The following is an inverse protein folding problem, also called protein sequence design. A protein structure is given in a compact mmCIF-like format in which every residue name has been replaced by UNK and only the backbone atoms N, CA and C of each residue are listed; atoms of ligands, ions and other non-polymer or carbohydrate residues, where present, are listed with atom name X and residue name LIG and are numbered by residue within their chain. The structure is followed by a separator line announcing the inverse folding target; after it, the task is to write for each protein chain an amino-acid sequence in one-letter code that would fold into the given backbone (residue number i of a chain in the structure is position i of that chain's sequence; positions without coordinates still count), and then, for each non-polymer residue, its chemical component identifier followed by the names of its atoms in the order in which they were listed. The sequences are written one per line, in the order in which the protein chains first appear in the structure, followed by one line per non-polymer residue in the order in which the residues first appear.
data_IF_210615810483
#
_entry.id   IF_210615810483
#
_cell.length_a   1.000
_cell.length_b   1.000
_cell.length_c   1.000
_cell.angle_alpha   90.00
_cell.angle_beta   90.00
_cell.angle_gamma   90.00
#
_symmetry.space_group_name_H-M   'P 1'
#
loop_
_entity.id
_entity.type
_entity.pdbx_description
1 polymer ?
#
# COMPACT_ATOMS: atom_id res chain seq x y z
N UNK A 1 -26.36 -2.00 44.82
CA UNK A 1 -25.88 -3.36 44.38
C UNK A 1 -25.61 -3.39 42.73
N UNK A 2 -24.39 -3.30 42.58
CA UNK A 2 -24.46 -3.10 40.92
C UNK A 2 -23.12 -4.00 40.66
N UNK A 3 -22.91 -4.67 40.14
CA UNK A 3 -22.23 -5.84 40.17
C UNK A 3 -21.94 -5.12 38.25
N UNK A 4 -20.59 -4.49 38.02
CA UNK A 4 -20.23 -4.72 36.83
C UNK A 4 -19.26 -5.61 36.27
N UNK A 5 -19.98 -5.94 35.17
CA UNK A 5 -19.61 -7.15 34.49
C UNK A 5 -18.36 -6.77 33.46
N UNK A 6 -16.91 -6.84 34.21
CA UNK A 6 -16.12 -6.41 33.09
C UNK A 6 -15.69 -7.55 31.99
N UNK A 7 -15.52 -8.00 31.07
CA UNK A 7 -15.43 -8.85 29.88
C UNK A 7 -14.36 -9.91 30.03
N UNK A 8 -14.84 -10.91 30.15
CA UNK A 8 -13.59 -12.20 30.40
C UNK A 8 -12.38 -12.49 28.79
N UNK A 9 -11.30 -11.84 29.55
CA UNK A 9 -10.07 -12.00 29.07
C UNK A 9 -10.01 -13.62 28.79
N UNK A 10 -10.02 -13.77 27.44
CA UNK A 10 -9.51 -15.22 26.85
C UNK A 10 -8.10 -15.38 27.25
N UNK A 11 -7.92 -16.09 28.44
CA UNK A 11 -7.07 -16.65 28.65
C UNK A 11 -6.50 -17.25 28.10
N UNK A 12 -5.41 -17.58 27.02
CA UNK A 12 -4.45 -19.12 26.44
C UNK A 12 -4.03 -19.02 25.51
N UNK A 13 -4.34 -17.56 24.73
CA UNK A 13 -3.79 -17.33 23.51
C UNK A 13 -2.13 -17.10 23.43
N UNK A 14 -1.18 -17.75 22.84
CA UNK A 14 0.43 -17.55 22.99
C UNK A 14 0.89 -16.36 21.98
N UNK A 15 2.12 -16.48 22.43
CA UNK A 15 2.88 -15.25 22.04
C UNK A 15 2.38 -14.70 20.41
N UNK A 16 2.71 -15.87 20.21
CA UNK A 16 2.92 -16.09 18.46
C UNK A 16 1.41 -15.72 17.73
N UNK A 17 0.41 -16.56 18.59
CA UNK A 17 -1.05 -16.07 18.40
C UNK A 17 -1.53 -14.56 18.19
N UNK A 18 -1.06 -13.95 19.30
CA UNK A 18 -1.61 -12.77 19.77
C UNK A 18 -0.33 -11.97 18.56
N UNK A 19 0.62 -12.18 18.31
CA UNK A 19 1.68 -11.52 17.51
C UNK A 19 1.11 -11.90 15.79
N UNK A 20 0.67 -13.32 15.46
CA UNK A 20 -0.25 -12.83 14.44
C UNK A 20 -1.30 -12.56 13.85
N UNK A 21 -2.14 -12.14 15.28
CA UNK A 21 -3.66 -11.60 14.94
C UNK A 21 -3.30 -9.67 15.01
N UNK A 22 -1.79 -9.51 15.60
CA UNK A 22 -1.81 -7.91 15.22
C UNK A 22 -1.15 -7.86 13.96
N UNK A 23 -0.26 -9.00 13.39
CA UNK A 23 -0.24 -8.55 11.82
C UNK A 23 -1.41 -8.14 10.85
N UNK A 24 -2.08 -9.43 11.35
CA UNK A 24 -3.35 -9.24 10.32
C UNK A 24 -4.21 -8.39 10.55
N UNK A 25 -4.64 -7.67 11.90
CA UNK A 25 -5.32 -6.14 11.62
C UNK A 25 -4.36 -5.41 11.42
N UNK A 26 -2.95 -5.15 11.00
CA UNK A 26 -2.46 -3.85 10.30
C UNK A 26 -2.37 -4.32 9.10
N UNK A 27 -2.09 -5.41 8.36
CA UNK A 27 -2.48 -5.42 7.26
C UNK A 27 -3.73 -5.30 6.94
N UNK A 28 -4.89 -5.47 7.19
CA UNK A 28 -5.88 -5.39 6.96
C UNK A 28 -6.09 -3.90 6.63
N UNK A 29 -5.70 -2.99 7.51
CA UNK A 29 -5.76 -1.43 7.89
C UNK A 29 -4.85 -1.05 6.67
N UNK A 30 -3.63 -1.04 6.42
CA UNK A 30 -2.98 -0.73 5.54
C UNK A 30 -3.38 -0.84 3.71
N UNK A 31 -3.80 -1.99 3.78
CA UNK A 31 -4.45 -3.01 2.41
C UNK A 31 -5.56 -2.35 1.99
N UNK A 32 -6.79 -2.20 3.56
CA UNK A 32 -7.96 -1.25 3.14
C UNK A 32 -7.48 0.51 2.40
N UNK A 33 -6.63 0.89 3.40
CA UNK A 33 -6.19 2.81 3.20
C UNK A 33 -5.59 2.37 1.95
N UNK A 34 -4.89 1.37 1.07
CA UNK A 34 -3.74 1.42 -0.02
C UNK A 34 -5.16 1.32 -1.16
N UNK A 35 -6.25 0.58 -0.83
CA UNK A 35 -7.44 0.23 -2.12
C UNK A 35 -8.13 1.81 -2.12
N UNK A 36 -8.70 2.26 -0.78
CA UNK A 36 -9.14 3.64 -0.85
C UNK A 36 -8.39 4.88 -1.58
N UNK A 37 -7.04 4.53 -1.89
CA UNK A 37 -6.26 5.81 -2.44
C UNK A 37 -6.71 5.51 -3.93
N UNK A 38 -6.72 4.31 -4.57
CA UNK A 38 -7.36 4.30 -5.87
C UNK A 38 -9.09 4.25 -5.95
N UNK A 39 -9.89 3.85 -5.07
CA UNK A 39 -11.33 3.58 -5.38
C UNK A 39 -11.71 5.39 -5.22
N UNK A 40 -11.32 6.33 -4.26
CA UNK A 40 -11.65 7.18 -4.39
C UNK A 40 -11.82 8.25 -5.80
N UNK A 41 -11.25 7.73 -6.98
CA UNK A 41 -10.95 8.30 -8.37
C UNK A 41 -12.64 7.93 -8.54
N UNK A 42 -13.30 6.67 -8.32
CA UNK A 42 -14.74 6.40 -8.60
C UNK A 42 -15.70 6.74 -7.62
N UNK A 43 -14.83 7.67 -6.55
CA UNK A 43 -15.91 7.74 -5.19
C UNK A 43 -16.41 6.66 -4.58
N UNK A 44 -15.68 5.38 -4.42
CA UNK A 44 -15.77 4.74 -3.90
C UNK A 44 -15.36 4.28 -2.65
N UNK A 45 -15.43 3.65 -1.69
CA UNK A 45 -14.64 3.10 -0.76
C UNK A 45 -15.01 2.25 0.13
N UNK A 46 -13.79 1.57 0.54
CA UNK A 46 -14.12 0.06 1.59
C UNK A 46 -13.69 0.40 2.61
N UNK A 47 -14.84 -0.37 3.46
CA UNK A 47 -14.24 0.29 4.99
C UNK A 47 -14.05 -1.19 5.92
N UNK A 48 -14.66 -2.43 5.44
CA UNK A 48 -13.88 -3.66 5.78
C UNK A 48 -13.94 -4.45 4.71
N UNK A 49 -12.52 -5.19 4.26
CA UNK A 49 -12.15 -5.57 3.21
C UNK A 49 -13.06 -6.99 3.73
N UNK A 50 -13.23 -7.70 4.17
CA UNK A 50 -13.98 -9.30 4.53
C UNK A 50 -15.70 -9.23 3.83
N UNK A 51 -16.26 -8.08 4.01
CA UNK A 51 -17.68 -7.65 3.88
C UNK A 51 -17.30 -7.21 2.57
N UNK A 52 -17.38 -6.18 2.03
CA UNK A 52 -17.11 -5.14 1.15
C UNK A 52 -16.98 -5.57 0.04
N UNK A 53 -16.29 -6.61 0.07
CA UNK A 53 -15.77 -7.56 -1.59
C UNK A 53 -16.48 -8.13 -1.84
N UNK A 54 -17.44 -8.78 -1.18
CA UNK A 54 -18.25 -10.03 -0.98
C UNK A 54 -19.27 -9.90 -2.13
N UNK A 55 -19.25 -9.08 -2.68
CA UNK A 55 -20.46 -9.06 -3.76
C UNK A 55 -19.76 -8.14 -5.16
N UNK A 56 -17.91 -8.70 -5.24
CA UNK A 56 -17.56 -8.13 -6.44
C UNK A 56 -17.52 -6.57 -6.77
N UNK A 57 -18.28 -6.17 -6.76
CA UNK A 57 -18.28 -4.26 -7.10
C UNK A 57 -16.86 -3.32 -6.68
N UNK A 58 -16.48 -3.75 -5.71
CA UNK A 58 -15.15 -3.13 -5.41
C UNK A 58 -14.15 -3.27 -5.53
N UNK A 59 -14.44 -4.78 -5.80
CA UNK A 59 -13.01 -5.32 -6.22
C UNK A 59 -12.71 -5.21 -8.12
N UNK A 60 -13.83 -5.50 -8.76
CA UNK A 60 -14.11 -5.40 -9.93
C UNK A 60 -13.60 -3.26 -10.29
N UNK A 61 -13.92 -2.60 -9.48
CA UNK A 61 -13.47 -1.36 -9.69
C UNK A 61 -11.78 -0.98 -9.24
N UNK A 62 -11.54 -1.83 -8.43
CA UNK A 62 -9.84 -1.40 -7.68
C UNK A 62 -9.53 -2.31 -9.04
N UNK A 63 -9.45 -3.52 -9.59
CA UNK A 63 -8.69 -3.64 -10.52
C UNK A 63 -8.80 -2.80 -11.84
N UNK A 64 -10.07 -2.46 -12.46
CA UNK A 64 -9.94 -1.76 -13.25
C UNK A 64 -8.98 -0.38 -13.46
N UNK A 65 -9.31 0.17 -12.27
CA UNK A 65 -8.22 1.24 -11.85
C UNK A 65 -6.90 1.07 -11.72
N UNK A 66 -6.63 0.07 -11.30
CA UNK A 66 -5.20 -0.30 -11.38
C UNK A 66 -4.93 -0.95 -12.40
N UNK A 67 -5.48 -1.80 -13.59
CA UNK A 67 -5.08 -1.58 -14.86
C UNK A 67 -5.30 -0.84 -15.53
N UNK A 68 -6.16 0.04 -16.00
CA UNK A 68 -6.65 0.66 -16.65
C UNK A 68 -7.66 0.11 -17.59
N UNK A 69 -7.85 -1.01 -17.97
CA UNK A 69 -8.58 -2.11 -17.90
C UNK A 69 -10.18 -2.54 -17.81
N UNK A 70 -11.04 -2.62 -18.52
CA UNK A 70 -12.87 -2.90 -17.90
C UNK A 70 -12.30 -4.21 -17.99
N UNK A 71 -12.96 -4.81 -16.75
CA UNK A 71 -13.09 -6.27 -16.63
C UNK A 71 -14.41 -6.54 -17.49
N UNK A 72 -15.47 -5.70 -18.10
CA UNK A 72 -16.16 -6.19 -18.99
C UNK A 72 -17.57 -5.94 -18.09
N UNK A 73 -18.52 -6.53 -18.52
CA UNK A 73 -19.99 -6.93 -17.77
C UNK A 73 -20.01 -7.51 -17.00
N UNK A 74 -20.71 -6.63 -15.53
CA UNK A 74 -21.10 -7.47 -14.42
C UNK A 74 -22.18 -6.34 -13.53
N UNK A 75 -22.77 -6.89 -12.73
CA UNK A 75 -23.90 -6.73 -12.08
C UNK A 75 -23.33 -5.48 -10.83
N UNK A 76 -23.56 -3.64 -11.17
CA UNK A 76 -23.44 -2.66 -10.18
C UNK A 76 -24.24 -2.68 -8.84
N UNK A 77 -25.49 -2.95 -9.12
CA UNK A 77 -26.10 -3.24 -7.66
C UNK A 77 -26.59 -4.88 -7.55
N UNK A 78 -25.28 -6.18 -7.19
CA UNK A 78 -26.07 -6.91 -7.19
C UNK A 78 -26.84 -7.29 -6.27
N UNK A 79 -28.30 -7.68 -6.09
CA UNK A 79 -29.11 -7.89 -5.02
C UNK A 79 -29.24 -9.54 -4.58
N UNK A 80 -29.23 -10.46 -5.66
CA UNK A 80 -29.00 -11.44 -5.74
C UNK A 80 -27.66 -12.48 -5.17
N UNK A 81 -27.71 -13.77 -4.37
CA UNK A 81 -26.38 -14.18 -4.25
C UNK A 81 -25.62 -14.75 -5.44
N UNK A 82 -26.70 -15.28 -6.27
CA UNK A 82 -25.67 -15.58 -8.25
C UNK A 82 -25.42 -14.14 -8.71
N UNK A 83 -25.61 -13.41 -8.39
CA UNK A 83 -25.19 -12.21 -9.05
C UNK A 83 -24.00 -11.52 -8.63
N UNK A 84 -23.54 -11.43 -6.99
CA UNK A 84 -22.44 -10.99 -6.33
C UNK A 84 -21.33 -12.44 -7.03
N UNK A 85 -22.05 -13.84 -7.15
CA UNK A 85 -20.96 -14.68 -7.11
C UNK A 85 -20.36 -14.81 -8.80
N UNK A 86 -21.26 -14.65 -9.54
CA UNK A 86 -20.97 -13.59 -11.03
C UNK A 86 -19.67 -12.65 -11.15
N UNK A 87 -20.02 -11.38 -10.38
CA UNK A 87 -18.95 -10.24 -10.23
C UNK A 87 -17.98 -11.15 -9.77
N UNK A 88 -17.47 -11.84 -8.87
CA UNK A 88 -16.22 -12.39 -8.33
C UNK A 88 -15.71 -13.70 -9.41
N UNK A 89 -16.79 -14.01 -9.87
CA UNK A 89 -15.83 -14.65 -11.14
C UNK A 89 -15.34 -14.00 -12.38
N UNK A 90 -16.26 -13.06 -12.33
CA UNK A 90 -15.80 -12.10 -13.94
C UNK A 90 -14.28 -11.20 -13.11
N UNK A 91 -14.08 -10.98 -12.05
CA UNK A 91 -13.10 -10.79 -11.14
C UNK A 91 -11.94 -11.37 -11.37
N UNK A 92 -12.07 -12.53 -10.98
CA UNK A 92 -10.63 -13.83 -10.72
C UNK A 92 -10.26 -13.87 -12.26
N UNK A 93 -11.72 -13.97 -13.34
CA UNK A 93 -10.91 -14.37 -14.74
C UNK A 93 -10.47 -13.40 -15.13
N UNK A 94 -10.86 -12.06 -14.98
CA UNK A 94 -9.40 -11.26 -15.05
C UNK A 94 -8.43 -10.61 -14.85
N UNK A 95 -8.38 -11.05 -13.25
CA UNK A 95 -7.07 -11.36 -12.76
C UNK A 95 -6.34 -12.91 -12.97
N UNK A 96 -6.78 -13.28 -13.52
CA UNK A 96 -6.05 -14.87 -14.41
C UNK A 96 -5.35 -14.36 -15.74
N UNK A 97 -6.25 -13.75 -16.77
CA UNK A 97 -6.00 -12.47 -17.87
C UNK A 97 -4.89 -11.74 -17.42
N UNK A 98 -4.54 -11.01 -16.48
CA UNK A 98 -3.44 -10.63 -15.85
C UNK A 98 -1.91 -11.22 -15.49
N UNK A 99 -2.43 -12.57 -15.33
CA UNK A 99 -1.53 -14.07 -15.16
C UNK A 99 -1.12 -13.19 -13.47
N UNK A 100 -2.18 -12.81 -12.79
CA UNK A 100 -1.87 -12.99 -11.32
C UNK A 100 -1.84 -14.62 -10.62
N UNK A 101 -0.58 -14.81 -9.94
CA UNK A 101 -0.89 -16.08 -9.32
C UNK A 101 -1.83 -16.15 -8.20
N UNK A 102 -2.90 -16.70 -8.49
CA UNK A 102 -3.98 -17.03 -7.31
C UNK A 102 -3.62 -18.84 -6.79
N UNK A 103 -3.00 -19.14 -6.43
CA UNK A 103 -2.58 -20.26 -6.09
C UNK A 103 -3.75 -20.32 -4.71
N UNK A 104 -4.56 -21.41 -4.31
CA UNK A 104 -5.03 -21.17 -3.38
C UNK A 104 -6.03 -20.37 -2.71
N UNK A 105 -6.52 -19.63 -3.50
CA UNK A 105 -7.21 -17.76 -3.67
C UNK A 105 -8.61 -18.28 -4.70
N UNK A 106 -9.71 -18.45 -4.13
CA UNK A 106 -10.64 -18.66 -4.67
C UNK A 106 -12.10 -17.31 -4.66
N UNK A 107 -12.62 -17.51 -5.93
CA UNK A 107 -14.27 -16.36 -5.60
C UNK A 107 -15.12 -16.56 -4.52
N UNK A 108 -14.98 -18.19 -4.09
CA UNK A 108 -15.83 -18.66 -2.99
C UNK A 108 -15.29 -18.00 -1.65
N UNK A 109 -13.94 -17.65 -1.22
CA UNK A 109 -13.05 -17.40 -0.05
C UNK A 109 -13.75 -15.97 0.19
N UNK A 110 -13.58 -15.33 -1.00
CA UNK A 110 -13.96 -13.50 -1.02
C UNK A 110 -15.45 -13.76 -0.77
N UNK A 111 -16.33 -14.75 -1.03
CA UNK A 111 -17.47 -14.16 -1.13
C UNK A 111 -17.89 -14.81 0.34
N UNK A 112 -17.05 -16.02 0.87
CA UNK A 112 -17.06 -15.95 2.33
C UNK A 112 -16.57 -15.00 3.56
N UNK A 113 -15.59 -13.70 2.84
CA UNK A 113 -15.01 -13.00 3.97
C UNK A 113 -14.08 -13.72 4.40
N UNK A 114 -13.04 -14.76 4.06
CA UNK A 114 -12.18 -15.45 4.43
C UNK A 114 -10.89 -14.42 4.61
N UNK A 115 -10.69 -13.95 6.05
CA UNK A 115 -9.59 -12.62 6.24
C UNK A 115 -8.06 -13.35 5.65
N UNK A 116 -7.57 -14.02 5.95
CA UNK A 116 -6.33 -14.42 5.50
C UNK A 116 -6.07 -14.50 4.36
N UNK A 117 -7.62 -15.38 3.69
CA UNK A 117 -7.15 -15.19 1.87
C UNK A 117 -7.38 -14.01 1.36
N UNK A 118 -7.77 -12.99 1.50
CA UNK A 118 -8.12 -11.83 1.50
C UNK A 118 -7.28 -11.00 1.38
N UNK A 119 -6.32 -11.13 2.47
CA UNK A 119 -5.32 -10.39 2.47
C UNK A 119 -4.08 -10.80 1.44
N UNK A 120 -4.03 -12.08 1.28
CA UNK A 120 -3.00 -12.74 0.78
C UNK A 120 -3.34 -12.19 -0.67
N UNK A 121 -4.76 -12.41 -1.20
CA UNK A 121 -5.14 -11.59 -2.24
C UNK A 121 -4.67 -10.49 -3.07
N UNK A 122 -4.95 -9.24 -2.02
CA UNK A 122 -4.72 -7.70 -1.74
C UNK A 122 -2.65 -8.42 -2.05
N UNK A 123 -2.01 -8.68 -1.02
CA UNK A 123 -1.11 -8.85 -1.62
C UNK A 123 -0.52 -9.25 -2.68
N UNK A 124 -0.82 -10.01 -3.25
CA UNK A 124 -0.76 -10.35 -5.17
C UNK A 124 -1.05 -9.13 -6.21
N UNK A 125 -2.29 -8.71 -5.48
CA UNK A 125 -2.83 -7.52 -5.99
C UNK A 125 -1.92 -6.35 -6.16
N UNK A 126 -1.29 -5.93 -4.99
CA UNK A 126 -0.27 -4.85 -4.59
C UNK A 126 1.01 -5.39 -5.33
N UNK A 127 1.45 -6.64 -5.20
CA UNK A 127 2.56 -7.20 -5.78
C UNK A 127 2.62 -6.79 -7.94
N UNK A 128 1.69 -7.16 -8.13
CA UNK A 128 1.39 -7.42 -9.38
C UNK A 128 1.15 -5.88 -9.79
N UNK A 129 0.26 -4.84 -9.81
CA UNK A 129 -0.06 -3.87 -10.15
C UNK A 129 0.21 -2.59 -9.44
N UNK A 130 1.67 -2.70 -8.65
CA UNK A 130 2.08 -1.40 -7.68
C UNK A 130 3.74 -1.84 -7.61
N UNK A 131 4.31 -3.09 -7.27
CA UNK A 131 5.57 -3.15 -7.01
C UNK A 131 5.68 -3.78 -8.52
N UNK A 132 5.27 -4.65 -8.76
CA UNK A 132 5.76 -5.33 -10.29
C UNK A 132 5.88 -4.31 -11.51
N UNK A 133 5.22 -3.26 -11.33
CA UNK A 133 5.63 -2.17 -12.71
C UNK A 133 6.44 -1.03 -11.83
N UNK A 134 7.46 -1.65 -11.17
CA UNK A 134 8.58 -0.75 -10.81
C UNK A 134 9.93 -1.59 -11.73
N UNK A 135 10.33 -0.61 -12.29
CA UNK A 135 11.20 -1.07 -12.62
C UNK A 135 13.09 0.07 -13.26
N UNK A 136 13.97 -0.55 -12.46
CA UNK A 136 15.14 0.61 -12.69
C UNK A 136 16.12 -0.12 -12.94
N UNK A 137 16.94 0.85 -14.53
CA UNK A 137 17.85 -0.35 -14.47
C UNK A 137 17.74 -1.42 -15.40
N UNK A 138 16.55 -1.90 -15.77
CA UNK A 138 16.56 -3.08 -16.31
C UNK A 138 16.42 -3.94 -14.78
N UNK A 139 15.72 -3.95 -13.37
CA UNK A 139 15.88 -4.87 -12.28
C UNK A 139 14.35 -3.98 -12.04
N UNK A 140 13.65 -5.20 -11.98
CA UNK A 140 12.19 -5.08 -11.56
C UNK A 140 11.39 -5.76 -10.49
N UNK A 141 10.45 -5.23 -10.01
CA UNK A 141 9.36 -5.80 -8.89
C UNK A 141 9.90 -4.97 -7.55
N UNK A 142 10.12 -5.77 -6.42
CA UNK A 142 10.75 -5.72 -5.42
C UNK A 142 12.16 -5.23 -4.98
N UNK A 143 12.95 -5.60 -6.30
CA UNK A 143 14.32 -5.72 -5.97
C UNK A 143 14.67 -4.53 -6.67
N UNK A 144 13.82 -3.75 -7.65
CA UNK A 144 13.96 -2.47 -8.51
C UNK A 144 13.17 -1.18 -7.32
N UNK A 145 12.51 -1.80 -6.45
CA UNK A 145 12.14 -1.00 -5.69
C UNK A 145 13.76 -0.80 -4.71
N UNK A 146 13.92 -1.44 -4.40
CA UNK A 146 15.04 -1.90 -3.27
C UNK A 146 16.43 -0.77 -4.18
N UNK A 147 16.51 -1.04 -4.98
CA UNK A 147 17.31 -0.57 -5.73
C UNK A 147 17.17 0.77 -6.14
N UNK A 148 16.17 1.72 -6.44
CA UNK A 148 15.71 3.04 -5.96
C UNK A 148 16.06 3.56 -4.52
N UNK A 149 15.27 2.81 -3.83
CA UNK A 149 15.84 3.03 -2.24
C UNK A 149 17.21 3.49 -2.00
N UNK A 150 17.87 2.48 -2.52
CA UNK A 150 19.44 2.32 -1.95
C UNK A 150 20.35 3.79 -3.00
N UNK A 151 19.90 4.34 -4.26
CA UNK A 151 20.64 5.30 -4.97
C UNK A 151 19.90 6.30 -4.46
N UNK A 152 18.89 6.61 -4.27
CA UNK A 152 18.09 7.65 -3.60
C UNK A 152 18.68 7.86 -2.40
N UNK A 153 18.87 7.37 -1.89
CA UNK A 153 19.48 7.25 -0.35
C UNK A 153 21.19 7.40 0.19
N UNK A 154 21.63 6.63 -1.18
CA UNK A 154 23.12 7.11 -1.19
C UNK A 154 23.74 8.17 -0.71
N UNK A 155 24.84 8.12 0.74
CA UNK A 155 25.48 9.53 1.30
C UNK A 155 24.16 9.87 2.70
N UNK A 156 23.40 9.71 2.58
CA UNK A 156 22.86 10.14 3.83
C UNK A 156 23.14 9.48 5.01
N UNK A 157 23.60 9.78 6.25
CA UNK A 157 24.44 9.66 7.12
C UNK A 157 22.76 8.60 7.87
N UNK A 158 23.42 7.38 8.48
CA UNK A 158 22.62 6.76 9.30
C UNK A 158 21.69 6.10 8.12
N UNK A 159 21.62 5.90 6.99
CA UNK A 159 20.40 5.21 6.29
C UNK A 159 21.40 4.23 5.67
N UNK A 160 20.94 2.89 5.83
CA UNK A 160 21.15 1.17 5.49
C UNK A 160 20.62 0.50 4.94
N UNK A 161 19.87 0.86 3.43
CA UNK A 161 18.79 0.26 3.45
C UNK A 161 19.09 -1.55 2.59
N UNK A 162 19.02 -2.56 3.48
CA UNK A 162 19.21 -3.99 3.49
C UNK A 162 17.82 -4.48 3.16
N UNK A 163 16.85 -4.23 3.40
CA UNK A 163 15.54 -4.90 3.48
C UNK A 163 14.21 -4.31 3.95
N UNK A 164 13.39 -4.44 3.57
CA UNK A 164 11.91 -3.86 3.67
C UNK A 164 11.01 -4.17 5.37
N UNK A 165 11.90 -3.66 6.34
CA UNK A 165 11.42 -4.45 7.48
C UNK A 165 12.48 -3.38 8.43
N UNK A 166 13.49 -3.57 8.92
CA UNK A 166 14.72 -2.98 9.95
C UNK A 166 14.86 -1.82 9.87
N UNK A 167 15.44 -1.57 8.44
CA UNK A 167 16.18 -0.26 7.65
C UNK A 167 15.18 0.59 7.51
N UNK A 168 13.75 0.40 8.34
CA UNK A 168 12.84 1.54 8.31
C UNK A 168 12.30 2.20 9.66
N UNK A 169 12.90 1.60 10.58
CA UNK A 169 12.26 1.30 11.52
C UNK A 169 12.96 3.20 12.22
N UNK A 170 13.75 3.25 11.78
CA UNK A 170 14.21 4.80 12.55
C UNK A 170 13.75 6.09 11.59
N UNK A 171 13.26 5.36 10.99
CA UNK A 171 12.36 6.74 9.99
C UNK A 171 13.14 7.74 9.33
N UNK A 172 14.16 7.12 9.04
CA UNK A 172 15.72 8.27 8.51
C UNK A 172 15.79 7.81 6.58
N UNK A 173 15.29 6.44 6.74
CA UNK A 173 14.95 5.93 4.83
C UNK A 173 13.90 7.15 4.75
N UNK A 174 12.72 7.23 5.00
CA UNK A 174 11.90 7.84 4.27
C UNK A 174 12.44 9.25 4.72
N UNK A 175 12.79 10.13 5.46
CA UNK A 175 13.48 11.43 5.38
C UNK A 175 14.07 11.65 4.71
N UNK A 176 15.32 10.89 4.31
CA UNK A 176 16.44 10.81 2.99
C UNK A 176 15.94 10.52 1.76
N UNK A 177 14.45 10.03 1.47
CA UNK A 177 13.60 9.80 0.22
C UNK A 177 13.34 11.44 -0.18
N UNK A 178 12.52 12.00 0.90
CA UNK A 178 12.26 13.06 0.30
C UNK A 178 12.78 14.34 0.88
N UNK A 179 14.23 14.47 1.31
CA UNK A 179 15.12 15.29 1.37
C UNK A 179 15.89 15.26 -0.04
N UNK A 180 16.27 14.36 -0.91
CA UNK A 180 16.59 13.69 -1.83
C UNK A 180 16.01 14.57 -2.77
N UNK A 181 14.84 14.79 -2.93
CA UNK A 181 13.86 15.31 -3.93
C UNK A 181 13.56 16.59 -3.47
N UNK A 182 12.93 17.00 -2.59
CA UNK A 182 12.87 18.82 -1.82
C UNK A 182 13.85 18.76 -0.58
N UNK A 183 15.16 19.12 -0.73
CA UNK A 183 15.63 19.67 0.23
C UNK A 183 15.45 20.94 1.23
N UNK A 184 14.70 21.38 0.58
CA UNK A 184 14.08 23.00 1.25
C UNK A 184 12.75 22.54 2.11
N UNK A 185 12.36 21.13 2.02
CA UNK A 185 11.25 21.09 3.32
C UNK A 185 11.47 20.19 4.89
N UNK A 186 12.69 19.93 4.66
CA UNK A 186 13.17 19.01 5.83
C UNK A 186 14.94 19.43 6.18
N UNK A 187 14.92 19.88 6.97
CA UNK A 187 16.42 19.84 7.44
C UNK A 187 16.92 18.10 8.36
N UNK A 188 17.71 17.44 7.41
CA UNK A 188 18.20 16.24 7.56
C UNK A 188 19.24 15.97 8.16
N UNK A 189 20.56 17.06 8.95
CA UNK A 189 21.21 17.16 9.49
C UNK A 189 20.80 17.21 10.89
N UNK A 190 19.42 17.66 11.38
CA UNK A 190 18.87 17.80 12.71
C UNK A 190 18.37 16.19 13.03
N UNK A 191 17.74 15.47 12.58
CA UNK A 191 17.18 13.93 12.70
C UNK A 191 18.18 12.68 13.08
N UNK A 192 17.76 12.53 14.46
CA UNK A 192 18.49 11.04 14.89
C UNK A 192 17.87 10.04 15.10
N UNK A 193 18.37 8.98 14.57
CA UNK A 193 18.31 7.81 14.56
C UNK A 193 17.42 7.16 16.58
N UNK A 194 18.02 8.13 17.40
CA UNK A 194 17.22 7.62 18.83
C UNK A 194 16.27 8.46 18.60
N UNK A 195 15.32 9.20 17.59
CA UNK A 195 13.99 9.80 17.50
C UNK A 195 13.09 9.12 16.78
N UNK A 196 12.72 7.40 16.62
CA UNK A 196 12.12 7.04 15.04
C UNK A 196 10.49 7.55 15.31
N UNK A 197 10.16 7.93 16.41
CA UNK A 197 8.78 8.02 16.18
C UNK A 197 8.01 9.73 15.73
N UNK A 198 9.29 10.80 16.00
CA UNK A 198 9.60 12.09 15.29
C UNK A 198 9.61 11.71 13.69
N UNK A 199 10.70 11.44 13.44
CA UNK A 199 11.22 11.01 12.39
C UNK A 199 10.05 10.28 11.36
N UNK A 200 9.66 9.47 11.71
CA UNK A 200 8.51 8.88 10.80
C UNK A 200 7.15 9.67 10.65
N UNK A 201 6.97 10.79 11.64
CA UNK A 201 5.87 11.40 12.16
C UNK A 201 5.66 12.88 11.26
N UNK A 202 6.99 13.28 11.20
CA UNK A 202 7.73 14.22 10.39
C UNK A 202 7.67 13.98 8.89
N UNK A 203 8.14 12.39 8.13
CA UNK A 203 7.94 11.87 7.37
C UNK A 203 6.89 11.73 6.25
N UNK A 204 6.30 11.40 7.34
CA UNK A 204 4.29 10.77 6.48
C UNK A 204 3.99 12.32 6.73
N UNK A 205 3.75 12.96 7.24
CA UNK A 205 3.09 14.97 7.27
C UNK A 205 3.71 15.14 6.11
N UNK A 206 5.20 15.44 5.92
CA UNK A 206 5.54 15.95 4.52
C UNK A 206 5.70 14.88 3.13
N UNK A 207 5.28 13.99 3.25
CA UNK A 207 4.81 13.56 2.25
C UNK A 207 3.52 13.51 1.80
N UNK A 208 2.51 14.25 2.93
CA UNK A 208 1.21 14.26 2.51
C UNK A 208 0.89 15.73 1.97
N UNK A 209 2.11 16.63 3.02
CA UNK A 209 1.27 17.94 2.35
C UNK A 209 2.57 18.16 1.11
N UNK A 210 3.51 18.09 0.83
CA UNK A 210 3.83 18.95 -0.48
C UNK A 210 4.26 17.66 -1.62
N UNK A 211 3.97 16.18 -1.39
CA UNK A 211 3.96 15.21 -2.57
C UNK A 211 2.00 15.30 -2.84
N UNK A 212 1.46 15.11 -2.02
CA UNK A 212 -0.02 14.48 -1.68
C UNK A 212 -0.20 13.38 -2.07
N UNK A 213 1.38 12.69 -0.92
CA UNK A 213 1.23 11.01 -0.91
C UNK A 213 0.15 10.65 0.40
N UNK A 214 -0.90 10.07 0.70
CA UNK A 214 -2.10 9.40 1.65
C UNK A 214 -1.16 8.89 2.59
N UNK A 215 -1.29 9.05 3.35
CA UNK A 215 -0.69 8.40 5.28
C UNK A 215 -1.42 6.92 5.07
N UNK A 216 -0.68 5.73 4.47
CA UNK A 216 -1.11 4.69 4.58
C UNK A 216 -0.26 3.81 5.46
N UNK A 217 0.34 4.18 6.33
CA UNK A 217 1.18 3.64 7.70
C UNK A 217 1.19 4.43 8.60
N UNK A 218 0.64 4.00 9.99
CA UNK A 218 0.77 4.80 11.24
C UNK A 218 2.41 4.50 11.71
N UNK A 219 2.69 5.52 12.56
CA UNK A 219 4.27 5.42 13.19
C UNK A 219 4.36 4.21 13.96
N UNK A 220 3.48 3.59 14.91
CA UNK A 220 3.11 2.65 15.86
C UNK A 220 3.68 1.60 14.61
N UNK A 221 3.03 1.27 13.86
CA UNK A 221 3.32 -0.01 13.14
C UNK A 221 4.90 -0.42 12.57
N UNK A 222 5.65 0.34 12.88
CA UNK A 222 7.22 0.52 12.63
C UNK A 222 8.20 0.35 13.71
N UNK A 223 7.58 1.48 15.09
CA UNK A 223 8.22 1.93 16.09
C UNK A 223 8.01 0.49 17.63
N UNK A 224 6.85 0.28 17.14
CA UNK A 224 6.31 -0.53 18.51
C UNK A 224 6.50 -1.94 18.43
N UNK A 225 7.25 -2.17 16.97
CA UNK A 225 7.86 -3.99 16.75
C UNK A 225 8.80 -4.34 16.49
N UNK A 226 9.53 -5.20 17.29
CA UNK A 226 11.23 -5.38 16.77
C UNK A 226 11.47 -5.89 15.60
N UNK A 227 10.58 -6.45 14.86
CA UNK A 227 10.70 -6.39 13.05
C UNK A 227 9.29 -5.98 12.67
N UNK A 228 9.09 -4.59 11.51
CA UNK A 228 7.84 -4.56 11.01
C UNK A 228 7.61 -5.69 10.24
N UNK A 229 6.61 -6.01 9.33
CA UNK A 229 6.09 -7.16 8.45
C UNK A 229 6.49 -6.55 7.10
N UNK A 230 6.98 -6.93 6.47
CA UNK A 230 7.77 -6.71 4.94
C UNK A 230 6.83 -6.21 3.81
N UNK A 231 5.80 -7.18 3.84
CA UNK A 231 4.27 -7.01 2.82
C UNK A 231 3.77 -5.18 3.01
N UNK A 232 3.88 -4.67 4.26
CA UNK A 232 3.61 -3.31 4.67
C UNK A 232 4.09 -2.46 4.59
N UNK A 233 5.46 -2.96 5.39
CA UNK A 233 6.46 -1.74 4.68
C UNK A 233 6.78 -1.60 2.70
N UNK A 234 7.29 -2.67 2.07
CA UNK A 234 7.10 -2.87 0.68
C UNK A 234 5.49 -2.30 -0.11
N UNK A 235 4.71 -2.16 0.66
CA UNK A 235 3.39 -1.58 0.32
C UNK A 235 3.18 0.13 0.27
N UNK A 236 3.98 0.35 1.22
CA UNK A 236 4.27 1.71 1.80
C UNK A 236 5.46 2.64 0.91
N UNK A 237 6.44 2.09 1.14
CA UNK A 237 7.26 2.79 0.06
C UNK A 237 7.26 2.50 -1.51
N UNK A 238 6.62 1.22 -1.88
CA UNK A 238 6.37 1.37 -3.45
C UNK A 238 5.07 3.05 -3.51
N UNK A 239 4.22 2.65 -2.54
CA UNK A 239 3.14 3.77 -2.81
C UNK A 239 3.49 5.15 -2.69
N UNK A 240 4.88 5.63 -1.65
CA UNK A 240 4.98 6.66 -1.67
C UNK A 240 6.27 6.58 -3.51
N UNK A 241 6.78 5.41 -4.16
CA UNK A 241 7.51 5.80 -4.85
C UNK A 241 6.58 5.95 -6.38
N UNK A 242 5.38 5.90 -6.22
CA UNK A 242 4.59 6.19 -6.91
C UNK A 242 3.81 7.27 -6.84
N UNK A 243 3.44 8.18 -5.92
CA UNK A 243 3.45 8.95 -5.71
C UNK A 243 4.47 10.29 -5.96
N UNK A 244 5.79 9.82 -5.48
CA UNK A 244 6.84 10.52 -6.01
C UNK A 244 6.81 10.88 -7.29
N UNK A 245 6.84 9.70 -8.07
CA UNK A 245 6.80 9.80 -9.62
C UNK A 245 5.88 10.77 -10.00
N UNK A 246 4.77 10.42 -9.55
CA UNK A 246 3.35 11.06 -9.70
C UNK A 246 3.47 13.07 -9.66
N UNK A 247 4.43 13.09 -8.60
CA UNK A 247 4.68 14.74 -8.16
C UNK A 247 5.43 15.25 -8.99
N UNK A 248 6.64 14.41 -10.12
CA UNK A 248 7.99 14.56 -10.61
C UNK A 248 7.33 14.96 -12.38
N UNK A 249 5.96 14.25 -12.52
CA UNK A 249 5.47 14.45 -13.65
C UNK A 249 5.11 15.87 -13.51
N UNK A 250 3.98 15.97 -12.83
CA UNK A 250 3.23 17.32 -12.39
C UNK A 250 4.08 18.14 -12.39
N UNK A 251 5.15 18.38 -11.59
CA UNK A 251 6.21 19.36 -11.83
C UNK A 251 7.10 19.93 -13.34
N UNK A 252 6.33 18.97 -14.79
CA UNK A 252 7.27 18.62 -15.45
C UNK A 252 8.45 18.22 -15.37
N UNK A 253 9.29 17.50 -14.64
CA UNK A 253 10.36 17.09 -14.29
C UNK A 253 10.68 15.11 -14.93
N UNK A 254 9.18 15.20 -16.59
CA UNK A 254 9.06 13.84 -16.42
C UNK A 254 11.02 13.57 -17.37
N UNK A 255 11.80 14.54 -17.67
CA UNK A 255 12.79 14.37 -18.09
C UNK A 255 14.01 13.71 -17.01
N UNK A 256 13.81 13.62 -16.03
CA UNK A 256 14.81 13.26 -15.13
C UNK A 256 14.48 11.85 -14.17
N UNK A 257 13.52 11.62 -15.01
CA UNK A 257 12.80 10.09 -13.99
C UNK A 257 13.84 9.01 -14.41
N UNK A 258 14.51 9.15 -15.51
CA UNK A 258 15.69 8.15 -15.98
C UNK A 258 14.80 7.13 -16.57
N UNK A 259 15.42 5.84 -17.02
CA UNK A 259 14.71 4.58 -17.28
C UNK A 259 13.71 4.16 -16.26
N UNK A 260 13.55 4.81 -15.50
CA UNK A 260 12.02 4.67 -14.40
C UNK A 260 10.78 4.34 -15.29
N UNK A 261 10.36 3.23 -15.58
CA UNK A 261 9.30 2.58 -16.42
C UNK A 261 8.51 2.37 -15.12
N UNK A 262 7.75 3.93 -14.79
CA UNK A 262 6.64 3.52 -13.54
C UNK A 262 5.54 4.06 -14.56
N UNK A 263 4.53 2.98 -14.51
CA UNK A 263 3.44 3.15 -15.38
C UNK A 263 2.57 4.24 -15.41
N UNK A 264 2.78 4.52 -17.43
CA UNK A 264 2.53 5.34 -18.20
C UNK A 264 0.39 5.32 -18.29
N UNK A 265 -0.27 5.41 -17.29
CA UNK A 265 -1.45 5.08 -17.35
C UNK A 265 -2.13 6.63 -18.03
N UNK A 266 -2.31 6.50 -19.56
CA UNK A 266 -3.32 8.25 -19.90
C UNK A 266 -4.19 8.33 -19.40
N UNK A 267 -4.26 9.05 -18.71
CA UNK A 267 -5.53 9.53 -17.81
C UNK A 267 -5.68 10.50 -16.51
N UNK A 268 -4.42 11.22 -16.34
CA UNK A 268 -4.30 12.02 -15.49
C UNK A 268 -4.20 13.54 -15.73
N UNK A 269 -4.86 14.09 -16.57
CA UNK A 269 -4.64 15.69 -16.56
C UNK A 269 -5.26 16.27 -16.02
N UNK A 270 -5.09 17.21 -14.88
CA UNK A 270 -5.84 18.38 -14.62
C UNK A 270 -6.21 18.45 -13.44
N UNK A 271 -5.63 18.60 -12.39
CA UNK A 271 -6.18 20.17 -11.48
C UNK A 271 -4.72 20.15 -11.19
N UNK A 272 -3.77 20.98 -11.71
CA UNK A 272 -2.70 22.49 -10.88
C UNK A 272 -3.30 23.16 -10.39
N UNK A 273 -3.35 23.00 -8.61
CA UNK A 273 -3.53 24.52 -7.91
C UNK A 273 -2.47 25.49 -8.50
N UNK A 274 -3.00 26.20 -8.69
CA UNK A 274 -1.71 27.77 -8.95
C UNK A 274 -2.05 27.72 -7.31
N UNK A 275 -0.89 28.22 -6.97
CA UNK A 275 0.13 29.09 -6.20
C UNK A 275 1.44 29.32 -6.83
#
# INVERSE_FOLDING_TARGET
MSSTQWGERKAGASKDEVESGRWIAVQKRIFTRWANAYLRMRKMKITDLCTDLQDGVLLINLLEVLSHESVGKYRKHPKMEIHKRENLKAAFEFMASKNLPLTNVGSSDVFAGTEKIILGLFWTIISKFQVGEISVDGVSGKDGLMLWCQRNTQGYEGVHIKNFHRSWKDGLAFCALLHKHRPDIIDYDSLSADNPAENLALAFQLAEDFFGIDRILDVEDLVEVPKPDEKIVVTAVAFCFKGYVDYLRRCGFAKSIGKVRAWAGRGCVQRCYAW
#
